data_IF_529666763040
#
_entry.id   IF_529666763040
#
_cell.length_a   1.000
_cell.length_b   1.000
_cell.length_c   1.000
_cell.angle_alpha   90.00
_cell.angle_beta   90.00
_cell.angle_gamma   90.00
#
_symmetry.space_group_name_H-M   'P 1'
#
loop_
_entity.id
_entity.type
_entity.pdbx_description
1 polymer ?
#
# COMPACT_ATOMS: atom_id res chain seq x y z
N UNK A 1 0.44 10.18 8.02
CA UNK A 1 1.50 10.72 6.73
C UNK A 1 2.15 11.82 7.27
N UNK A 2 3.21 12.08 6.31
CA UNK A 2 3.90 13.21 6.49
C UNK A 2 3.47 14.20 5.16
N UNK A 3 2.91 14.91 6.19
CA UNK A 3 2.73 16.44 5.38
C UNK A 3 3.56 17.10 4.38
N UNK A 4 3.16 17.10 3.26
CA UNK A 4 3.95 17.69 1.79
C UNK A 4 4.12 16.38 0.75
N UNK A 5 4.03 15.03 1.20
CA UNK A 5 4.17 14.14 0.82
C UNK A 5 3.05 13.11 -0.01
N UNK A 6 2.67 13.35 -0.73
CA UNK A 6 1.74 12.21 -1.89
C UNK A 6 2.27 11.84 -2.73
N UNK A 7 1.53 10.38 -2.77
CA UNK A 7 1.95 9.69 -3.92
C UNK A 7 0.97 9.24 -5.41
N UNK A 8 1.00 9.58 -6.05
CA UNK A 8 0.45 9.67 -7.51
C UNK A 8 0.66 8.42 -8.15
N UNK A 9 -0.15 7.46 -8.71
CA UNK A 9 0.03 6.19 -9.26
C UNK A 9 -0.97 6.34 -10.52
N UNK A 10 0.05 6.19 -11.70
CA UNK A 10 -1.09 5.94 -13.08
C UNK A 10 -1.64 4.29 -13.17
N UNK A 11 -2.65 4.35 -13.97
CA UNK A 11 -3.44 3.42 -13.96
C UNK A 11 -2.51 1.99 -14.34
N UNK A 12 -1.60 2.34 -14.88
CA UNK A 12 -0.63 0.76 -15.10
C UNK A 12 0.09 0.17 -14.21
N UNK A 13 0.25 1.53 -12.76
CA UNK A 13 0.83 0.70 -11.69
C UNK A 13 -0.02 0.44 -11.09
N UNK A 14 -1.31 1.06 -10.96
CA UNK A 14 -2.25 0.76 -9.84
C UNK A 14 -2.59 -0.45 -10.14
N UNK A 15 -2.50 -0.90 -11.20
CA UNK A 15 -3.36 -2.28 -12.24
C UNK A 15 -2.22 -3.42 -11.30
N UNK A 16 -0.97 -3.28 -12.13
CA UNK A 16 0.23 -3.99 -11.31
C UNK A 16 -0.13 -4.50 -9.87
N UNK A 17 -0.16 -3.32 -8.93
CA UNK A 17 -0.31 -3.76 -7.50
C UNK A 17 -1.40 -4.58 -7.11
N UNK A 18 -2.41 -4.08 -7.67
CA UNK A 18 -3.53 -4.89 -7.54
C UNK A 18 -3.90 -6.09 -7.64
N UNK A 19 -2.41 -6.27 -9.08
CA UNK A 19 -1.83 -8.02 -9.26
C UNK A 19 -1.68 -8.77 -8.46
N UNK A 20 -0.51 -8.00 -7.46
CA UNK A 20 0.60 -8.90 -7.00
C UNK A 20 -0.51 -8.56 -5.50
N UNK A 21 -1.53 -8.39 -4.95
CA UNK A 21 -2.46 -8.35 -3.94
C UNK A 21 -3.02 -9.27 -3.97
N UNK A 22 -3.91 -9.79 -5.42
CA UNK A 22 -4.45 -10.65 -5.69
C UNK A 22 -3.89 -12.22 -6.15
N UNK A 23 -2.80 -11.82 -6.47
CA UNK A 23 -1.78 -13.36 -6.40
C UNK A 23 -1.33 -14.19 -5.42
N UNK A 24 -1.73 -15.14 -4.72
CA UNK A 24 -1.54 -15.86 -4.00
C UNK A 24 -0.20 -16.75 -3.97
N UNK A 25 0.33 -16.09 -4.98
CA UNK A 25 1.85 -16.82 -4.86
C UNK A 25 2.67 -16.15 -4.70
N UNK A 26 2.39 -14.62 -4.56
CA UNK A 26 2.93 -13.30 -3.87
C UNK A 26 3.74 -13.51 -2.43
N UNK A 27 5.13 -13.18 -2.50
CA UNK A 27 5.24 -12.88 -1.41
C UNK A 27 4.55 -12.49 -0.25
N UNK A 28 3.98 -12.82 0.74
CA UNK A 28 3.61 -11.52 2.02
C UNK A 28 4.39 -10.29 2.19
N UNK A 29 5.42 -10.00 1.89
CA UNK A 29 6.78 -8.99 2.02
C UNK A 29 5.87 -7.84 1.33
N UNK A 30 5.67 -8.43 -0.32
CA UNK A 30 5.61 -7.99 -1.64
C UNK A 30 3.89 -7.61 -1.46
N UNK A 31 3.23 -8.41 -0.77
CA UNK A 31 1.69 -8.37 -0.37
C UNK A 31 1.29 -6.90 0.22
N UNK A 32 2.32 -7.07 1.51
CA UNK A 32 2.03 -5.73 2.37
C UNK A 32 2.41 -4.75 1.50
N UNK A 33 3.78 -4.40 0.96
CA UNK A 33 4.21 -3.34 0.12
C UNK A 33 2.94 -2.74 -0.49
N UNK A 34 2.81 -3.39 -1.04
CA UNK A 34 1.75 -3.16 -2.59
C UNK A 34 0.41 -2.59 -1.75
N UNK A 35 -0.02 -3.36 -0.91
CA UNK A 35 -1.39 -2.55 -0.30
C UNK A 35 -0.76 -1.55 0.69
N UNK A 36 0.04 -0.81 0.88
CA UNK A 36 0.63 0.00 1.81
C UNK A 36 1.07 1.01 0.62
N UNK A 37 1.20 0.93 -0.22
CA UNK A 37 1.42 1.89 -1.22
C UNK A 37 0.09 2.11 -2.09
N UNK A 38 -1.11 1.35 -2.36
CA UNK A 38 -2.41 1.44 -2.82
C UNK A 38 -3.15 2.42 -1.91
N UNK A 39 -2.89 2.05 -0.23
CA UNK A 39 -3.97 3.09 0.97
C UNK A 39 -3.15 4.37 0.56
N UNK A 40 -1.39 4.31 0.35
CA UNK A 40 -0.94 5.32 0.11
C UNK A 40 -1.49 6.43 -0.45
N UNK A 41 -1.75 6.02 -1.93
CA UNK A 41 -1.91 6.39 -2.97
C UNK A 41 -3.51 7.60 -2.54
N UNK A 42 -4.25 6.44 -2.05
CA UNK A 42 -5.96 6.83 -2.13
C UNK A 42 -5.97 7.47 -0.68
N UNK A 43 -5.40 8.32 -0.26
CA UNK A 43 -4.65 9.31 1.11
C UNK A 43 -5.29 9.12 1.90
N UNK A 44 -4.67 7.54 2.32
CA UNK A 44 -5.24 6.83 3.53
C UNK A 44 -4.08 7.38 4.69
N UNK A 45 -4.54 7.63 5.96
CA UNK A 45 -3.67 7.97 6.80
C UNK A 45 -2.74 6.66 7.41
N UNK A 46 -1.85 7.03 7.75
CA UNK A 46 -0.73 6.04 8.52
C UNK A 46 -1.17 5.44 9.70
N UNK A 47 -2.16 6.02 10.45
CA UNK A 47 -2.68 5.19 11.42
C UNK A 47 -4.23 4.33 10.55
N UNK A 48 -4.22 4.63 9.80
CA UNK A 48 -5.95 3.99 9.12
C UNK A 48 -4.84 2.71 8.39
N UNK A 49 -3.63 2.47 7.46
CA UNK A 49 -3.03 2.05 7.22
C UNK A 49 -2.85 0.77 8.03
N UNK A 50 -1.87 1.35 8.99
CA UNK A 50 -1.84 0.49 10.12
C UNK A 50 -2.70 -0.50 10.58
N UNK A 51 -4.30 -0.03 10.48
CA UNK A 51 -5.44 -0.60 11.21
C UNK A 51 -5.36 -1.99 10.15
N UNK A 52 -6.02 -1.55 8.62
CA UNK A 52 -5.87 -2.40 7.44
C UNK A 52 -5.18 -3.19 7.13
N UNK A 53 -3.63 -3.22 7.12
CA UNK A 53 -2.61 -4.00 6.81
C UNK A 53 -2.68 -4.55 8.37
N UNK A 54 -2.82 -4.56 9.79
CA UNK A 54 -2.19 -5.18 11.02
C UNK A 54 -0.75 -4.88 11.08
N UNK A 55 0.17 -4.04 10.79
CA UNK A 55 1.09 -3.95 10.19
C UNK A 55 1.25 -2.81 11.81
N UNK A 56 2.51 -2.65 11.88
CA UNK A 56 3.43 -2.21 12.83
C UNK A 56 3.71 -0.39 12.33
N UNK A 57 3.94 0.38 12.59
CA UNK A 57 4.01 2.06 12.11
C UNK A 57 5.49 1.71 11.29
N UNK A 58 6.35 1.15 11.97
CA UNK A 58 8.07 1.08 11.19
C UNK A 58 7.87 0.23 10.21
N UNK A 59 6.78 -0.42 9.52
CA UNK A 59 6.54 -1.19 8.24
C UNK A 59 5.50 -0.29 7.25
N UNK A 60 5.08 0.99 7.64
CA UNK A 60 4.51 1.68 7.11
C UNK A 60 5.07 3.62 6.65
#
# INVERSE_FOLDING_TARGET
MRNGISITLGEADRRRLDALVADRNTPQKHVWRARIVLLSADGIGTSAIMTETGTAKTTV
#
